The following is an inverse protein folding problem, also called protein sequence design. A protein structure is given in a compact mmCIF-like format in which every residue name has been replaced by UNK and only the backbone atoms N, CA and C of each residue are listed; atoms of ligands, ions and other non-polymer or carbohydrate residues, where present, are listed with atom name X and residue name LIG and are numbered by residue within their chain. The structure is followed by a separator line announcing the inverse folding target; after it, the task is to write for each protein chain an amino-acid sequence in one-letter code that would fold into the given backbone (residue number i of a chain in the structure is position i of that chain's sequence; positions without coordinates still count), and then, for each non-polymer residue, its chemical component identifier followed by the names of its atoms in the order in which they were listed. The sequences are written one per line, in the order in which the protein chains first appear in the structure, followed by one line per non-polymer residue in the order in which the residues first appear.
data_IF_245548938429
#
_entry.id   IF_245548938429
#
_cell.length_a   1.000
_cell.length_b   1.000
_cell.length_c   1.000
_cell.angle_alpha   90.00
_cell.angle_beta   90.00
_cell.angle_gamma   90.00
#
_symmetry.space_group_name_H-M   'P 1'
#
loop_
_entity.id
_entity.type
_entity.pdbx_description
1 polymer ?
#
# COMPACT_ATOMS: atom_id res chain seq x y z
N UNK A 1 3.82 22.89 4.81
CA UNK A 1 3.39 21.58 3.22
C UNK A 1 2.21 21.52 3.66
N UNK A 2 0.95 21.53 2.13
CA UNK A 2 -0.26 21.60 1.75
C UNK A 2 -0.01 20.20 0.84
N UNK A 3 0.00 18.83 0.91
CA UNK A 3 -0.55 17.79 0.26
C UNK A 3 -2.05 17.57 -0.44
N UNK A 4 -2.38 17.44 -1.54
CA UNK A 4 -3.56 17.10 -1.96
C UNK A 4 -4.58 15.84 -1.29
N UNK A 5 -3.41 14.69 0.00
CA UNK A 5 -4.12 14.35 1.08
C UNK A 5 -3.85 14.66 2.16
N UNK A 6 -4.97 15.33 3.07
CA UNK A 6 -4.13 15.28 4.47
C UNK A 6 -3.30 13.39 4.73
N UNK A 7 -1.90 14.04 5.72
CA UNK A 7 -1.44 12.87 5.94
C UNK A 7 -0.58 12.79 7.52
N UNK A 8 -0.47 11.84 7.80
CA UNK A 8 0.57 12.05 9.61
C UNK A 8 1.88 11.85 8.52
N UNK A 9 3.11 12.58 8.51
CA UNK A 9 3.90 12.65 8.33
C UNK A 9 5.44 11.81 9.47
N UNK A 10 6.11 11.07 9.44
CA UNK A 10 7.13 11.31 10.26
C UNK A 10 8.32 10.90 10.05
N UNK A 11 9.05 12.02 10.15
CA UNK A 11 10.26 12.17 9.64
C UNK A 11 11.64 11.55 10.37
N UNK A 12 12.67 11.49 9.79
CA UNK A 12 13.85 11.28 10.39
C UNK A 12 14.39 12.29 11.76
N UNK A 13 14.92 11.94 12.29
CA UNK A 13 15.54 13.04 13.32
C UNK A 13 16.14 14.38 12.51
N UNK A 14 16.31 15.81 13.37
CA UNK A 14 16.72 16.63 12.79
C UNK A 14 18.39 16.65 12.32
N UNK A 15 17.95 17.55 11.19
CA UNK A 15 19.72 17.17 10.42
C UNK A 15 19.84 15.74 9.68
N UNK A 16 19.25 14.97 9.59
CA UNK A 16 19.04 13.86 9.16
C UNK A 16 18.69 13.60 7.45
N UNK A 17 19.58 13.37 6.48
CA UNK A 17 19.06 13.44 5.12
C UNK A 17 17.86 12.36 5.03
N UNK A 18 16.80 12.89 4.23
CA UNK A 18 15.80 11.87 3.62
C UNK A 18 16.44 11.14 2.44
N UNK A 19 16.50 10.21 2.59
CA UNK A 19 17.12 9.05 1.46
C UNK A 19 16.00 7.98 0.82
N UNK A 20 14.45 7.71 1.60
CA UNK A 20 13.77 7.14 1.09
C UNK A 20 12.59 7.64 2.20
N UNK A 21 11.60 6.79 1.06
CA UNK A 21 10.25 7.57 1.49
C UNK A 21 9.56 6.07 1.63
N UNK A 22 8.52 5.73 2.44
CA UNK A 22 7.51 4.65 3.13
C UNK A 22 6.29 5.01 2.62
N UNK A 23 5.58 5.14 2.03
CA UNK A 23 3.93 5.67 2.22
C UNK A 23 3.16 4.20 2.64
N UNK A 24 2.54 4.44 3.47
CA UNK A 24 1.46 3.48 4.16
C UNK A 24 0.18 3.91 4.19
N UNK A 25 -0.96 3.06 3.32
CA UNK A 25 -2.14 3.21 3.04
C UNK A 25 -2.52 2.00 3.96
N UNK A 26 -3.65 2.86 4.24
CA UNK A 26 -5.20 2.20 5.46
C UNK A 26 -5.99 1.36 4.88
N UNK A 27 -6.65 0.84 5.68
CA UNK A 27 -7.95 -0.26 4.83
C UNK A 27 -9.15 0.56 5.12
N UNK A 28 -10.10 0.40 4.66
CA UNK A 28 -11.66 0.89 4.80
C UNK A 28 -11.51 1.10 6.23
N UNK A 29 -12.23 2.60 6.12
CA UNK A 29 -12.92 3.11 7.57
C UNK A 29 -11.77 3.10 8.44
N UNK A 30 -10.74 3.05 8.25
CA UNK A 30 -9.35 3.87 8.70
C UNK A 30 -8.71 5.04 8.46
N UNK A 31 -7.65 5.37 8.90
CA UNK A 31 -7.26 6.35 8.70
C UNK A 31 -5.65 6.29 9.02
N UNK A 32 -4.70 7.41 8.16
CA UNK A 32 -3.64 7.69 8.07
C UNK A 32 -2.96 7.61 9.64
N UNK A 33 -3.69 8.06 10.48
CA UNK A 33 -3.45 7.64 11.86
C UNK A 33 -3.01 6.79 12.26
N UNK A 34 -4.03 5.40 12.34
CA UNK A 34 -3.98 4.19 12.70
C UNK A 34 -2.90 3.47 11.97
N UNK A 35 -2.58 3.36 10.49
CA UNK A 35 -1.76 2.44 9.81
C UNK A 35 -0.07 2.96 9.79
N UNK A 36 -0.44 4.75 10.21
CA UNK A 36 1.28 5.20 10.80
C UNK A 36 2.02 4.01 12.28
N UNK A 37 1.26 3.17 12.89
CA UNK A 37 1.74 2.34 14.45
C UNK A 37 2.36 1.54 13.62
N UNK A 38 2.70 0.77 12.14
CA UNK A 38 3.40 0.09 11.56
C UNK A 38 4.99 1.23 11.88
N UNK A 39 4.99 2.26 11.61
CA UNK A 39 6.63 3.31 11.69
C UNK A 39 6.83 3.52 12.63
N UNK A 40 6.21 3.48 13.57
CA UNK A 40 6.92 3.12 15.36
C UNK A 40 7.93 1.91 15.03
N UNK A 41 7.76 1.02 14.81
CA UNK A 41 8.56 -0.24 14.81
C UNK A 41 9.47 -0.38 13.65
N UNK A 42 9.54 0.25 12.91
CA UNK A 42 10.23 0.38 11.63
C UNK A 42 11.42 1.48 11.83
N UNK A 43 10.88 2.43 12.40
CA UNK A 43 11.94 3.79 12.39
C UNK A 43 13.10 3.66 12.81
N UNK A 44 13.17 3.34 13.77
CA UNK A 44 14.55 2.61 14.97
C UNK A 44 15.42 1.97 13.75
N UNK A 45 14.95 1.34 12.70
CA UNK A 45 16.12 0.53 12.02
C UNK A 45 16.08 1.34 10.59
N UNK A 46 15.70 2.19 10.22
CA UNK A 46 15.43 2.78 8.97
C UNK A 46 15.74 4.59 9.32
N UNK A 47 16.73 5.12 10.00
CA UNK A 47 16.80 6.19 10.14
C UNK A 47 16.93 7.68 9.03
N UNK A 48 17.10 7.30 7.79
CA UNK A 48 17.26 8.18 7.01
C UNK A 48 15.57 7.87 5.76
N UNK A 49 14.91 7.37 6.70
CA UNK A 49 13.12 6.87 5.95
C UNK A 49 12.40 8.08 6.17
N UNK A 50 11.90 9.11 5.21
CA UNK A 50 10.61 9.61 6.24
C UNK A 50 9.20 8.52 5.60
N UNK A 51 7.96 8.04 6.55
CA UNK A 51 6.86 7.41 6.43
C UNK A 51 5.68 9.06 6.11
N UNK A 52 4.78 8.00 5.59
CA UNK A 52 3.74 8.92 4.93
C UNK A 52 2.59 8.06 4.91
N UNK A 53 1.45 8.44 5.81
CA UNK A 53 0.41 7.88 6.23
C UNK A 53 -0.58 8.77 5.61
N UNK A 54 -1.04 8.62 4.60
CA UNK A 54 -2.47 9.58 4.17
C UNK A 54 -3.53 9.06 4.21
N UNK A 55 -4.78 10.26 4.80
CA UNK A 55 -5.87 9.51 4.49
C UNK A 55 -6.41 9.37 3.12
N UNK A 56 -7.15 8.62 3.20
CA UNK A 56 -7.78 8.09 1.94
C UNK A 56 -8.69 9.80 1.71
N UNK A 57 -9.10 9.86 0.00
CA UNK A 57 -9.07 11.12 -0.35
C UNK A 57 -11.39 11.46 0.02
N UNK A 58 -11.72 10.54 0.54
CA UNK A 58 -13.50 10.17 0.93
C UNK A 58 -13.43 9.89 1.59
N UNK A 59 -14.32 10.30 2.71
CA UNK A 59 -14.90 9.65 4.32
C UNK A 59 -15.37 8.34 3.71
N UNK A 60 -15.30 7.97 4.92
CA UNK A 60 -15.91 6.37 4.82
C UNK A 60 -17.53 6.45 4.91
N UNK A 61 -18.28 5.28 4.47
CA UNK A 61 -19.54 5.69 3.92
C UNK A 61 -19.89 4.77 4.85
N UNK A 62 -19.31 3.86 5.54
CA UNK A 62 -19.85 3.02 6.78
C UNK A 62 -18.87 3.37 8.25
N UNK A 63 -18.38 4.29 8.42
CA UNK A 63 -17.33 5.00 9.63
C UNK A 63 -17.15 6.38 8.91
N UNK A 64 -18.18 7.02 9.62
CA UNK A 64 -18.01 8.53 9.48
C UNK A 64 -16.90 9.36 9.74
N UNK A 65 -15.58 8.68 10.49
CA UNK A 65 -14.52 9.10 11.17
C UNK A 65 -13.52 8.39 10.71
N UNK A 66 -13.68 7.43 9.80
CA UNK A 66 -12.89 7.03 9.12
C UNK A 66 -12.46 7.54 7.83
N UNK A 67 -11.97 7.01 6.59
CA UNK A 67 -11.90 7.19 4.91
C UNK A 67 -12.02 6.09 4.03
N UNK A 68 -11.89 5.94 3.00
CA UNK A 68 -11.83 4.82 2.07
C UNK A 68 -11.23 5.31 1.14
N UNK A 69 -10.53 4.49 -0.09
CA UNK A 69 -10.02 4.97 -1.17
C UNK A 69 -10.62 5.00 -2.59
N UNK A 70 -11.90 4.01 -2.37
CA UNK A 70 -13.19 3.79 -2.67
C UNK A 70 -14.00 3.47 -2.71
N UNK A 71 -15.22 3.54 -2.95
CA UNK A 71 -16.56 2.63 -2.61
C UNK A 71 -16.67 1.53 -2.29
N UNK A 72 -17.20 0.85 -1.06
CA UNK A 72 -17.59 -0.64 -1.29
C UNK A 72 -18.64 -1.09 -1.05
N UNK A 73 -19.93 -0.31 -0.75
CA UNK A 73 -21.24 -0.42 -0.52
C UNK A 73 -22.24 -0.78 -1.50
N UNK A 74 -21.69 -1.43 -2.73
CA UNK A 74 -22.27 -2.23 -3.86
C UNK A 74 -20.94 -2.83 -4.36
N UNK A 75 -21.43 -4.09 -4.28
CA UNK A 75 -21.27 -5.44 -4.69
C UNK A 75 -20.86 -5.42 -6.09
N UNK A 76 -20.63 -4.62 -6.85
CA UNK A 76 -20.87 -4.24 -8.62
C UNK A 76 -19.15 -4.10 -8.96
N UNK A 77 -18.65 -5.14 -9.68
CA UNK A 77 -17.29 -4.99 -10.11
C UNK A 77 -16.76 -3.94 -10.66
N UNK A 78 -17.83 -3.74 -11.76
CA UNK A 78 -17.44 -2.48 -13.24
C UNK A 78 -17.27 -1.05 -11.91
N UNK A 79 -18.70 -1.16 -11.20
CA UNK A 79 -18.84 0.46 -10.08
C UNK A 79 -17.65 0.59 -9.53
N UNK A 80 -16.55 -0.67 -8.54
CA UNK A 80 -15.54 -0.69 -7.86
C UNK A 80 -14.33 -0.04 -8.24
N UNK A 81 -14.16 -0.73 -9.40
CA UNK A 81 -13.58 -0.83 -10.61
C UNK A 81 -13.56 0.92 -10.85
N UNK A 82 -14.45 1.45 -11.40
CA UNK A 82 -14.44 2.84 -11.69
C UNK A 82 -14.43 3.74 -10.44
N UNK A 83 -14.86 3.72 -9.73
CA UNK A 83 -14.34 4.34 -8.35
C UNK A 83 -12.90 3.95 -7.70
N UNK A 84 -11.96 3.05 -7.85
CA UNK A 84 -10.13 2.50 -7.90
C UNK A 84 -9.68 3.26 -8.48
N UNK A 85 -10.36 3.48 -9.87
CA UNK A 85 -9.45 4.36 -11.00
C UNK A 85 -9.35 5.51 -10.67
N UNK A 86 -10.60 6.43 -9.88
CA UNK A 86 -10.51 7.70 -9.61
C UNK A 86 -9.58 7.60 -8.08
N UNK A 87 -9.49 7.03 -7.68
CA UNK A 87 -8.81 6.70 -6.25
C UNK A 87 -7.19 6.99 -6.66
N UNK A 88 -6.71 6.12 -8.07
CA UNK A 88 -5.61 5.71 -8.44
C UNK A 88 -5.12 7.57 -8.69
N UNK A 89 -5.85 7.89 -9.27
CA UNK A 89 -5.16 9.54 -10.28
C UNK A 89 -4.95 10.42 -8.76
N UNK A 90 -5.76 10.20 -7.69
CA UNK A 90 -5.52 11.16 -6.22
C UNK A 90 -4.25 10.77 -5.97
N UNK A 91 -4.23 9.52 -5.94
CA UNK A 91 -3.45 8.82 -5.12
C UNK A 91 -1.83 9.26 -5.99
N UNK A 92 -1.76 8.98 -7.33
CA UNK A 92 -0.33 9.63 -8.25
C UNK A 92 -0.12 10.75 -8.17
N UNK A 93 -0.60 11.77 -8.23
CA UNK A 93 -1.01 12.79 -7.77
C UNK A 93 0.17 13.30 -6.55
N UNK A 94 -0.91 12.58 -5.43
CA UNK A 94 -0.41 12.35 -3.71
C UNK A 94 1.14 11.88 -4.38
N UNK A 95 1.73 10.90 -4.81
CA UNK A 95 2.78 10.32 -4.71
C UNK A 95 3.72 11.29 -5.45
N UNK A 96 3.65 11.94 -6.72
CA UNK A 96 4.33 13.07 -7.18
C UNK A 96 4.44 14.23 -6.71
N UNK A 97 3.45 14.77 -5.41
CA UNK A 97 3.99 15.90 -4.54
C UNK A 97 4.96 15.38 -3.73
N UNK A 98 4.80 13.84 -3.00
CA UNK A 98 5.99 13.23 -2.01
C UNK A 98 7.44 13.14 -2.97
N UNK A 99 7.18 13.41 -4.10
CA UNK A 99 8.57 12.88 -4.79
C UNK A 99 9.36 14.55 -4.58
N UNK A 100 9.00 15.11 -5.45
CA UNK A 100 8.88 16.92 -5.31
C UNK A 100 9.33 17.35 -4.11
N UNK A 101 8.62 17.47 -2.69
CA UNK A 101 8.85 17.63 -1.95
C UNK A 101 9.94 17.06 -1.15
N UNK A 102 10.44 15.57 -1.24
CA UNK A 102 11.94 15.37 -0.57
C UNK A 102 12.66 14.91 -1.43
N UNK A 103 12.53 15.79 -3.26
CA UNK A 103 13.39 15.01 -3.91
C UNK A 103 13.53 13.85 -4.10
N UNK A 104 12.97 12.89 -4.02
CA UNK A 104 13.28 11.11 -4.15
C UNK A 104 12.41 10.95 -5.83
N UNK A 105 13.41 10.03 -6.07
CA UNK A 105 12.58 9.21 -7.23
C UNK A 105 11.68 7.91 -7.10
N UNK A 106 11.28 7.28 -7.63
CA UNK A 106 10.43 6.38 -7.40
C UNK A 106 11.13 5.39 -6.84
N UNK A 107 12.07 4.70 -7.39
CA UNK A 107 13.26 3.64 -6.50
C UNK A 107 13.90 3.93 -4.97
N UNK A 108 13.44 4.79 -4.91
CA UNK A 108 13.75 5.16 -3.21
C UNK A 108 12.41 5.00 -2.32
N UNK A 109 11.07 5.30 -3.04
CA UNK A 109 10.08 4.92 -2.57
C UNK A 109 9.53 3.23 -2.33
N UNK A 110 8.74 2.97 -0.84
CA UNK A 110 7.98 1.58 -1.01
C UNK A 110 6.25 2.19 -1.12
N UNK A 111 5.92 1.56 -1.50
CA UNK A 111 4.57 1.38 -1.22
C UNK A 111 3.77 0.22 -0.44
N UNK A 112 3.60 0.47 0.67
CA UNK A 112 2.77 -0.46 1.52
C UNK A 112 1.43 0.01 2.04
N UNK A 113 0.43 -0.87 2.01
CA UNK A 113 -0.65 -0.92 2.16
C UNK A 113 -1.60 -2.21 3.36
N UNK A 114 -2.32 -1.79 3.84
CA UNK A 114 -3.22 -2.69 4.43
C UNK A 114 -4.95 -2.85 3.71
N UNK A 115 -5.28 -4.19 3.24
CA UNK A 115 -7.03 -3.79 2.85
C UNK A 115 -6.90 -3.46 1.81
N UNK A 116 -7.82 -2.68 1.61
CA UNK A 116 -8.16 -1.68 0.83
C UNK A 116 -6.90 -0.54 0.30
N UNK A 117 -5.85 -0.80 1.00
CA UNK A 117 -4.52 -0.04 1.02
C UNK A 117 -3.65 -0.73 0.41
N UNK A 118 -4.00 -1.94 0.50
CA UNK A 118 -3.10 -2.82 -0.50
C UNK A 118 -3.20 -3.08 -1.63
N UNK A 119 -4.56 -3.00 -2.22
CA UNK A 119 -5.58 -2.81 -3.16
C UNK A 119 -5.20 -2.06 -4.12
N UNK A 120 -4.68 -0.67 -3.67
CA UNK A 120 -4.57 0.86 -4.10
C UNK A 120 -2.91 0.46 -4.50
N UNK A 121 -1.88 0.19 -2.70
CA UNK A 121 -0.88 -0.34 -3.54
C UNK A 121 0.00 -0.90 -4.91
N UNK A 122 -0.94 -2.25 -5.09
CA UNK A 122 -0.82 -2.82 -5.66
C UNK A 122 -1.44 -2.58 -7.38
N UNK A 123 -2.19 -1.76 -7.83
CA UNK A 123 -2.65 -1.48 -8.59
C UNK A 123 -2.13 0.17 -8.86
N UNK A 124 -1.62 0.89 -7.89
CA UNK A 124 -0.87 2.08 -8.50
C UNK A 124 0.36 2.11 -8.58
N UNK A 125 1.23 1.11 -8.17
CA UNK A 125 2.06 0.90 -8.12
C UNK A 125 2.84 0.23 -9.03
N UNK A 126 1.88 -0.54 -9.80
CA UNK A 126 2.33 -1.81 -10.71
C UNK A 126 2.17 -0.49 -12.41
N UNK A 127 1.14 0.33 -11.96
CA UNK A 127 0.73 1.36 -13.52
C UNK A 127 1.56 2.63 -13.36
N UNK A 128 2.24 2.88 -12.42
CA UNK A 128 3.48 3.49 -12.58
C UNK A 128 4.50 3.45 -13.60
N UNK A 129 4.84 4.56 -14.22
CA UNK A 129 6.32 4.72 -15.39
C UNK A 129 7.01 4.17 -14.97
N UNK A 130 7.70 4.60 -13.49
CA UNK A 130 8.44 3.76 -13.08
C UNK A 130 8.65 3.16 -12.26
N UNK A 131 9.32 2.10 -11.85
CA UNK A 131 9.73 1.09 -10.98
C UNK A 131 9.57 1.82 -9.15
N UNK A 132 9.06 1.09 -8.23
CA UNK A 132 8.94 1.71 -6.73
C UNK A 132 10.34 0.83 -6.68
N UNK A 133 10.65 1.12 -5.13
CA UNK A 133 12.00 0.16 -4.39
C UNK A 133 10.88 -1.02 -4.07
N UNK A 134 9.73 -1.07 -3.94
CA UNK A 134 9.01 -2.47 -3.85
C UNK A 134 7.81 -2.03 -3.37
N UNK A 135 6.76 -3.09 -3.26
CA UNK A 135 5.47 -2.87 -2.76
C UNK A 135 5.31 -3.94 -1.76
N UNK A 136 4.17 -3.64 -0.38
CA UNK A 136 4.08 -4.59 0.18
C UNK A 136 3.03 -4.65 0.92
N UNK A 137 2.27 -5.43 0.47
CA UNK A 137 0.65 -5.56 0.76
C UNK A 137 0.36 -6.59 1.97
N UNK A 138 -0.20 -6.18 2.50
CA UNK A 138 -1.38 -7.25 3.80
C UNK A 138 -2.99 -7.21 3.54
N UNK A 139 -3.09 -8.11 3.40
CA UNK A 139 -4.67 -8.66 3.76
C UNK A 139 -5.33 -7.97 2.37
N UNK A 140 -4.77 -8.19 1.45
CA UNK A 140 -5.77 -7.71 0.22
C UNK A 140 -6.00 -8.02 -1.01
N UNK A 141 -6.35 -8.06 -2.33
CA UNK A 141 -6.24 -8.81 -2.91
C UNK A 141 -6.36 -7.95 -4.41
N UNK A 142 -6.44 -8.15 -5.86
CA UNK A 142 -6.17 -7.51 -6.95
C UNK A 142 -7.44 -7.16 -7.15
N UNK A 143 -8.29 -5.57 -7.78
CA UNK A 143 -9.11 -5.00 -7.55
C UNK A 143 -10.04 -5.81 -8.82
N UNK A 144 -9.47 -6.17 -10.08
CA UNK A 144 -9.82 -6.40 -11.26
C UNK A 144 -8.71 -7.03 -12.26
N UNK A 145 -8.21 -7.96 -12.15
CA UNK A 145 -6.60 -8.56 -12.81
C UNK A 145 -7.20 -8.49 -14.42
N UNK A 146 -8.28 -8.32 -14.87
CA UNK A 146 -8.47 -8.16 -16.82
C UNK A 146 -8.00 -6.45 -16.89
N UNK A 147 -8.88 -5.62 -15.66
CA UNK A 147 -7.85 -4.13 -16.07
C UNK A 147 -6.70 -3.96 -15.49
N UNK A 148 -6.25 -4.33 -14.49
CA UNK A 148 -4.70 -4.32 -14.04
C UNK A 148 -4.12 -4.75 -15.16
N UNK A 149 -4.28 -5.75 -15.75
CA UNK A 149 -3.31 -7.07 -16.59
C UNK A 149 -2.64 -5.60 -17.92
N UNK A 150 -3.52 -4.74 -18.40
CA UNK A 150 -3.64 -4.23 -19.61
C UNK A 150 -3.02 -2.83 -19.45
N UNK A 151 -2.69 -2.27 -17.74
CA UNK A 151 -2.20 -1.47 -17.70
C UNK A 151 -0.76 -1.14 -16.96
N UNK A 152 -0.57 -2.67 -16.25
CA UNK A 152 0.88 -2.77 -15.85
C UNK A 152 1.81 -2.05 -17.03
N UNK A 153 2.73 -1.93 -16.08
CA UNK A 153 3.81 -0.40 -16.70
C UNK A 153 5.20 -1.06 -16.49
N UNK A 154 5.27 -1.67 -15.07
CA UNK A 154 6.56 -2.14 -14.40
C UNK A 154 6.42 -3.26 -13.46
N UNK A 155 7.95 -3.79 -13.11
CA UNK A 155 7.62 -4.97 -12.29
C UNK A 155 8.27 -4.63 -10.79
N UNK A 156 7.62 -4.15 -10.23
CA UNK A 156 8.30 -3.80 -9.05
C UNK A 156 8.08 -4.80 -8.13
N UNK A 157 9.45 -5.37 -7.69
CA UNK A 157 9.42 -6.49 -6.54
C UNK A 157 8.30 -6.48 -5.38
N UNK A 158 7.66 -7.42 -5.23
CA UNK A 158 6.33 -7.32 -4.31
C UNK A 158 6.07 -8.40 -3.11
N UNK A 159 5.86 -7.97 -1.92
CA UNK A 159 5.97 -8.88 -1.06
C UNK A 159 4.23 -8.86 -0.41
N UNK A 160 3.41 -10.35 -0.49
CA UNK A 160 2.36 -9.94 -0.10
C UNK A 160 1.66 -11.20 1.23
N UNK A 161 1.33 -10.82 2.26
CA UNK A 161 1.23 -11.44 3.69
C UNK A 161 -0.63 -11.15 3.81
N UNK A 162 -0.47 -12.57 4.41
CA UNK A 162 -1.74 -12.31 4.67
C UNK A 162 -2.31 -13.27 5.76
N UNK A 163 -3.86 -13.21 6.29
CA UNK A 163 -4.01 -14.10 7.21
C UNK A 163 -4.52 -15.03 6.77
N UNK A 164 -4.28 -16.91 7.27
CA UNK A 164 -5.10 -17.86 6.79
C UNK A 164 -6.55 -18.10 7.22
N UNK A 165 -6.99 -17.40 8.21
CA UNK A 165 -8.43 -17.26 8.91
C UNK A 165 -8.92 -16.09 8.62
N UNK A 166 -8.69 -15.01 7.94
CA UNK A 166 -9.23 -13.53 7.44
C UNK A 166 -10.20 -14.08 6.76
N UNK A 167 -11.48 -13.97 7.04
CA UNK A 167 -12.90 -14.11 6.87
C UNK A 167 -13.41 -12.35 6.12
N UNK A 168 -12.75 -11.60 6.13
CA UNK A 168 -12.59 -10.20 5.12
C UNK A 168 -12.59 -10.15 3.82
N UNK A 169 -11.28 -10.61 3.92
CA UNK A 169 -10.86 -10.41 2.45
C UNK A 169 -10.64 -12.16 2.14
N UNK A 170 -10.92 -13.15 1.90
CA UNK A 170 -10.54 -14.36 2.04
C UNK A 170 -9.08 -15.15 1.74
N UNK A 171 -8.44 -15.58 2.15
CA UNK A 171 -6.81 -15.88 1.94
C UNK A 171 -6.44 -16.37 0.76
N UNK A 172 -7.91 -16.73 -0.23
CA UNK A 172 -7.22 -17.22 -1.31
C UNK A 172 -7.12 -16.32 -2.15
N UNK A 173 -7.31 -15.01 -2.16
CA UNK A 173 -7.17 -14.14 -2.57
C UNK A 173 -5.43 -13.59 -2.57
N UNK A 174 -4.72 -14.15 -1.96
CA UNK A 174 -3.29 -14.60 -1.68
C UNK A 174 -2.87 -15.25 -3.08
N UNK A 175 -3.37 -16.39 -2.86
CA UNK A 175 -2.78 -17.19 -4.25
C UNK A 175 -3.32 -16.64 -5.27
N UNK A 176 -4.26 -16.46 -6.01
CA UNK A 176 -4.90 -15.68 -7.11
C UNK A 176 -3.56 -14.51 -7.34
N UNK A 177 -3.51 -13.75 -6.44
CA UNK A 177 -2.93 -12.51 -6.56
C UNK A 177 -1.36 -13.02 -6.77
N UNK A 178 -0.97 -13.58 -6.32
CA UNK A 178 0.60 -14.36 -6.59
C UNK A 178 0.51 -14.58 -8.24
N UNK A 179 -0.36 -15.82 -8.38
CA UNK A 179 -0.46 -16.40 -9.84
C UNK A 179 -0.84 -15.24 -10.98
N UNK A 180 -1.39 -13.90 -10.25
CA UNK A 180 -1.62 -13.13 -11.25
C UNK A 180 0.13 -12.53 -11.24
N UNK A 181 0.61 -11.82 -10.51
CA UNK A 181 1.82 -11.29 -10.41
C UNK A 181 2.62 -11.76 -11.44
N UNK A 182 2.87 -13.20 -11.10
CA UNK A 182 3.93 -14.16 -12.08
C UNK A 182 3.88 -14.47 -13.05
N UNK A 183 2.47 -14.70 -13.92
CA UNK A 183 2.03 -14.30 -15.10
C UNK A 183 2.55 -13.10 -15.64
N UNK A 184 2.39 -12.41 -15.00
CA UNK A 184 2.62 -10.65 -15.51
C UNK A 184 4.40 -10.21 -15.32
N UNK A 185 4.99 -11.34 -15.35
CA UNK A 185 6.39 -11.03 -14.70
C UNK A 185 6.37 -10.02 -13.97
N UNK A 186 6.26 -10.20 -12.78
CA UNK A 186 6.01 -9.25 -11.48
C UNK A 186 6.87 -10.40 -10.51
N UNK A 187 7.85 -10.00 -9.58
CA UNK A 187 8.33 -10.56 -8.91
C UNK A 187 7.71 -10.70 -7.38
N UNK A 188 6.92 -11.68 -7.04
CA UNK A 188 6.47 -11.50 -5.64
C UNK A 188 6.63 -12.93 -5.02
N UNK A 189 7.07 -12.62 -3.68
CA UNK A 189 7.04 -13.25 -2.39
C UNK A 189 6.03 -13.03 -1.70
N UNK A 190 5.75 -14.34 -0.87
CA UNK A 190 4.08 -14.43 -0.42
C UNK A 190 4.33 -15.15 1.18
N UNK A 191 3.56 -14.76 2.48
CA UNK A 191 3.61 -15.01 3.17
C UNK A 191 2.52 -15.08 3.75
N UNK A 192 1.49 -16.89 3.99
CA UNK A 192 0.81 -17.10 4.87
C UNK A 192 0.67 -17.34 6.57
N UNK A 193 0.07 -16.22 7.41
CA UNK A 193 0.13 -16.43 8.62
C UNK A 193 -0.52 -17.02 9.04
N UNK A 194 -0.59 -19.02 9.95
CA UNK A 194 -1.74 -19.77 10.60
C UNK A 194 -2.33 -19.00 11.61
N UNK A 195 -3.15 -19.33 12.15
CA UNK A 195 -4.50 -18.18 12.60
C UNK A 195 -4.52 -17.21 12.86
N UNK A 196 -4.49 -16.55 11.48
CA UNK A 196 -4.30 -15.02 11.90
C UNK A 196 -5.54 -14.38 11.01
N UNK A 197 -6.27 -13.75 11.30
CA UNK A 197 -7.51 -12.92 11.14
C UNK A 197 -7.13 -11.22 10.08
N UNK A 198 -7.98 -10.60 9.80
CA UNK A 198 -7.88 -9.54 8.97
C UNK A 198 -7.39 -7.93 9.98
N UNK A 199 -5.81 -8.78 10.39
CA UNK A 199 -4.92 -7.85 10.93
C UNK A 199 -3.59 -7.71 10.40
N UNK A 200 -2.49 -7.17 11.17
CA UNK A 200 -1.10 -7.07 10.55
C UNK A 200 -0.33 -7.69 12.01
N UNK A 201 -0.21 -8.67 12.31
CA UNK A 201 0.53 -9.30 13.46
C UNK A 201 1.90 -8.67 13.40
N UNK A 202 3.04 -9.02 14.42
CA UNK A 202 4.29 -8.95 14.50
C UNK A 202 5.13 -9.65 13.74
N UNK A 203 4.64 -10.54 13.20
CA UNK A 203 5.09 -11.56 12.69
C UNK A 203 5.43 -10.87 11.03
N UNK A 204 3.98 -10.40 10.95
CA UNK A 204 3.61 -9.42 9.34
C UNK A 204 4.53 -8.10 9.13
N UNK A 205 4.47 -7.73 10.01
CA UNK A 205 5.00 -6.22 10.16
C UNK A 205 7.13 -6.39 10.64
N UNK A 206 7.43 -7.79 10.82
CA UNK A 206 8.70 -7.63 10.81
C UNK A 206 9.53 -8.18 9.68
N UNK A 207 8.28 -9.29 8.85
CA UNK A 207 8.93 -10.25 7.20
C UNK A 207 9.03 -9.24 6.35
N UNK A 208 7.91 -8.01 6.65
CA UNK A 208 7.89 -6.61 5.58
C UNK A 208 9.08 -5.73 6.08
N UNK A 209 9.36 -5.82 6.90
CA UNK A 209 10.61 -4.42 6.93
C UNK A 209 11.49 -5.34 6.80
N UNK A 210 11.67 -6.71 6.90
CA UNK A 210 13.13 -7.24 6.58
C UNK A 210 12.91 -7.23 4.98
N UNK A 211 11.66 -7.33 4.70
CA UNK A 211 11.96 -7.12 3.09
C UNK A 211 12.43 -6.23 2.53
N UNK A 212 11.76 -4.74 3.03
CA UNK A 212 11.62 -3.26 2.39
C UNK A 212 13.65 -2.97 2.84
N UNK A 213 13.89 -3.50 3.89
CA UNK A 213 15.45 -3.19 4.46
C UNK A 213 16.65 -3.65 2.81
N UNK A 214 16.09 -4.93 2.28
CA UNK A 214 16.62 -5.17 1.20
C UNK A 214 16.49 -4.17 -0.31
N UNK A 215 15.91 -3.23 -0.13
CA UNK A 215 15.31 -2.75 -1.25
C UNK A 215 15.44 -1.43 -1.29
N UNK A 216 15.72 -1.07 -0.12
CA UNK A 216 15.89 0.48 0.13
C UNK A 216 16.90 0.74 0.52
#
# INVERSE_FOLDING_TARGET
MTFCLDSIIIKPEDGVEIKNAIILLHGYGGDGKDISMLSLNWKRHMPNTVFICPNGHEACAINPSGYQWFDLTKEDSDYILEQSIKAEEVLKKFINEIKQEFKLSNNQICLSGFSQGCMMSLNVGLTFEEKFSCIVGFSGKIINQKDLKNRIKNNTETLLIHGEADQIVPSTHLLEAKDFLIRNNVKVDTLLIKNCDHHIPIEASSTALNFILKKI
#
